data_IF_776534773563
#
_entry.id   IF_776534773563
#
_cell.length_a   1.000
_cell.length_b   1.000
_cell.length_c   1.000
_cell.angle_alpha   90.00
_cell.angle_beta   90.00
_cell.angle_gamma   90.00
#
_symmetry.space_group_name_H-M   'P 1'
#
loop_
_entity.id
_entity.type
_entity.pdbx_description
1 polymer ?
#
# COMPACT_ATOMS: atom_id res chain seq x y z
N UNK A 1 4.49 -8.96 -9.79
CA UNK A 1 3.32 -7.77 -9.52
C UNK A 1 2.77 -7.13 -8.52
N UNK A 2 3.02 -7.12 -7.24
CA UNK A 2 2.39 -7.35 -5.95
C UNK A 2 3.12 -5.95 -5.29
N UNK A 3 2.25 -4.92 -4.86
CA UNK A 3 2.66 -3.77 -4.14
C UNK A 3 3.30 -3.91 -2.96
N UNK A 4 4.34 -3.38 -2.16
CA UNK A 4 4.67 -4.04 -1.35
C UNK A 4 4.52 -4.40 0.06
N UNK A 5 4.23 -5.10 1.03
CA UNK A 5 3.38 -5.86 2.07
C UNK A 5 3.31 -4.54 3.03
N UNK A 6 4.47 -3.88 3.01
CA UNK A 6 4.90 -2.34 3.96
C UNK A 6 4.81 -1.61 3.53
N UNK A 7 5.00 -0.24 4.24
CA UNK A 7 5.11 1.08 3.69
C UNK A 7 5.41 2.19 5.31
N UNK A 8 6.49 2.98 4.87
CA UNK A 8 7.05 3.76 6.33
C UNK A 8 5.60 4.68 6.30
N UNK A 9 4.94 5.10 7.47
CA UNK A 9 4.42 6.42 7.45
C UNK A 9 4.51 7.49 8.02
N UNK A 10 4.34 8.36 7.11
CA UNK A 10 4.34 9.89 6.70
C UNK A 10 4.13 10.55 7.83
N UNK A 11 3.52 10.33 8.58
CA UNK A 11 2.96 11.39 9.78
C UNK A 11 4.05 10.99 10.89
N UNK A 12 3.78 9.69 11.56
CA UNK A 12 4.75 8.80 12.80
C UNK A 12 5.33 7.94 12.70
N UNK A 13 6.14 7.87 11.09
CA UNK A 13 7.53 6.95 10.58
C UNK A 13 7.24 5.50 11.04
N UNK A 14 6.04 5.12 11.63
CA UNK A 14 5.59 3.90 11.61
C UNK A 14 5.22 2.81 10.86
N UNK A 15 5.26 1.68 11.12
CA UNK A 15 4.83 0.75 10.23
C UNK A 15 3.66 0.39 9.42
N UNK A 16 3.69 0.51 8.16
CA UNK A 16 2.02 0.63 7.54
C UNK A 16 1.89 -0.69 6.68
N UNK A 17 0.52 -1.44 7.02
CA UNK A 17 0.45 -2.64 6.24
C UNK A 17 -0.57 -2.57 5.03
N UNK A 18 -0.62 -3.39 4.20
CA UNK A 18 -1.56 -3.23 2.86
C UNK A 18 -2.88 -3.93 3.29
N UNK A 19 -3.70 -2.98 3.33
CA UNK A 19 -5.11 -3.35 3.43
C UNK A 19 -6.07 -3.89 2.39
N UNK A 20 -5.65 -3.85 1.49
CA UNK A 20 -6.21 -3.95 -0.31
C UNK A 20 -5.65 -5.47 -0.69
N UNK A 21 -7.03 -6.03 -1.01
CA UNK A 21 -6.74 -7.29 -1.60
C UNK A 21 -6.26 -7.52 -2.74
N UNK A 22 -5.46 -8.58 -3.31
CA UNK A 22 -5.47 -8.69 -4.59
C UNK A 22 -6.42 -8.49 -5.21
N UNK A 23 -6.77 -8.16 -6.70
CA UNK A 23 -8.04 -8.61 -7.56
C UNK A 23 -7.48 -9.74 -8.26
N UNK A 24 -8.45 -10.29 -8.76
CA UNK A 24 -8.33 -11.61 -9.39
C UNK A 24 -7.09 -12.12 -10.71
N UNK A 25 -7.40 -10.78 -11.13
CA UNK A 25 -5.78 -10.75 -12.12
C UNK A 25 -4.86 -9.78 -11.95
N UNK A 26 -4.85 -9.75 -10.67
CA UNK A 26 -3.53 -9.08 -9.76
C UNK A 26 -3.81 -7.56 -9.81
N UNK A 27 -2.45 -7.02 -9.58
CA UNK A 27 -2.32 -5.46 -9.21
C UNK A 27 -2.07 -4.82 -10.79
N UNK A 28 -2.54 -3.64 -10.79
CA UNK A 28 -1.78 -2.93 -12.24
C UNK A 28 -1.75 -1.87 -12.03
N UNK A 29 -0.31 -0.88 -12.91
CA UNK A 29 -0.29 0.81 -12.82
C UNK A 29 -1.45 1.61 -12.65
N UNK A 30 -1.20 2.44 -12.25
CA UNK A 30 -3.20 3.36 -11.30
C UNK A 30 -3.90 2.81 -10.83
N UNK A 31 -3.71 1.22 -10.03
CA UNK A 31 -4.70 0.68 -9.09
C UNK A 31 -4.57 1.47 -7.98
N UNK A 32 -5.33 1.96 -6.96
CA UNK A 32 -5.33 2.47 -5.92
C UNK A 32 -5.13 1.28 -4.50
N UNK A 33 -4.63 1.44 -3.81
CA UNK A 33 -4.68 0.38 -2.94
C UNK A 33 -4.37 1.39 -1.25
N UNK A 34 -4.61 0.96 -0.38
CA UNK A 34 -5.16 1.11 1.12
C UNK A 34 -3.86 0.60 1.87
N UNK A 35 -3.18 1.12 2.22
CA UNK A 35 -2.55 1.09 3.86
C UNK A 35 -2.77 1.85 4.98
N UNK A 36 -2.64 0.86 6.04
CA UNK A 36 -3.28 0.88 7.54
C UNK A 36 -1.40 1.28 8.38
N UNK A 37 -1.32 2.21 8.96
CA UNK A 37 0.07 2.33 10.10
C UNK A 37 -1.08 1.43 11.15
N UNK A 38 -0.01 0.66 11.98
CA UNK A 38 -0.01 -0.33 12.85
C UNK A 38 0.45 1.03 14.35
N UNK A 39 0.75 2.31 14.67
CA UNK A 39 0.86 2.91 15.57
C UNK A 39 -0.15 4.29 15.70
N UNK A 40 -0.38 5.03 14.93
CA UNK A 40 -1.14 6.43 14.54
C UNK A 40 -2.62 5.69 14.25
N UNK A 41 -2.23 4.74 13.83
CA UNK A 41 -4.08 4.28 13.07
C UNK A 41 -4.22 5.03 11.83
N UNK A 42 -3.45 5.95 11.36
CA UNK A 42 -4.16 6.86 9.96
C UNK A 42 -3.93 5.56 8.86
N UNK A 43 -4.54 6.13 7.73
CA UNK A 43 -4.91 5.22 6.53
C UNK A 43 -4.43 6.01 5.20
N UNK A 44 -3.42 5.94 4.12
CA UNK A 44 -2.93 5.99 3.44
C UNK A 44 -3.50 5.34 2.03
N UNK A 45 -3.95 6.00 1.26
CA UNK A 45 -4.96 5.20 -0.09
C UNK A 45 -3.18 6.32 -1.48
N UNK A 46 -3.30 4.90 -1.90
CA UNK A 46 -1.73 5.47 -2.63
C UNK A 46 -1.86 4.99 -4.51
N UNK A 47 -1.61 5.52 -4.70
CA UNK A 47 -1.76 4.99 -6.24
C UNK A 47 -0.11 4.15 -6.94
N UNK A 48 -0.41 3.11 -7.43
CA UNK A 48 0.89 1.93 -7.95
C UNK A 48 0.91 2.89 -9.13
N UNK A 49 2.58 2.63 -8.86
CA UNK A 49 3.43 3.38 -10.28
C UNK A 49 4.00 1.71 -10.71
N UNK A 50 3.92 1.95 -11.91
CA UNK A 50 4.78 0.11 -12.59
C UNK A 50 6.21 -0.39 -11.97
N UNK A 51 7.10 0.73 -11.21
CA UNK A 51 7.70 0.44 -10.09
C UNK A 51 7.50 -0.36 -8.94
N UNK A 52 6.29 0.05 -8.67
CA UNK A 52 5.49 -0.41 -6.77
C UNK A 52 5.33 -2.17 -7.28
N UNK A 53 5.25 -2.70 -8.66
CA UNK A 53 4.67 -3.61 -9.03
C UNK A 53 5.32 -4.56 -9.19
N UNK A 54 6.80 -5.25 -8.39
CA UNK A 54 8.07 -5.97 -8.58
C UNK A 54 7.17 -7.77 -9.06
#
# INVERSE_FOLDING_TARGET
MQPPASITCVDCLGECRLLTYAPEDGFKPGDIVAYRCLDCLDRWDIELAEEDLA
#
